data_IF_555994741555
#
_entry.id   IF_555994741555
#
_cell.length_a   1.000
_cell.length_b   1.000
_cell.length_c   1.000
_cell.angle_alpha   90.00
_cell.angle_beta   90.00
_cell.angle_gamma   90.00
#
_symmetry.space_group_name_H-M   'P 1'
#
loop_
_entity.id
_entity.type
_entity.pdbx_description
1 polymer ?
#
# COMPACT_ATOMS: atom_id res chain seq x y z
N UNK A 1 99.90 -29.87 -111.17
CA UNK A 1 98.52 -30.66 -111.04
C UNK A 1 98.24 -29.91 -109.14
N UNK A 2 97.46 -29.12 -109.46
CA UNK A 2 96.85 -28.37 -107.82
C UNK A 2 95.73 -27.71 -108.42
N UNK A 3 94.43 -28.57 -107.94
CA UNK A 3 92.93 -28.53 -107.57
C UNK A 3 92.12 -28.96 -106.71
N UNK A 4 92.63 -30.41 -106.21
CA UNK A 4 91.42 -30.58 -105.46
C UNK A 4 91.91 -30.62 -104.09
N UNK A 5 92.04 -29.24 -103.75
CA UNK A 5 92.54 -29.43 -101.76
C UNK A 5 92.09 -28.34 -101.03
N UNK A 6 91.03 -27.32 -102.00
CA UNK A 6 90.18 -26.22 -101.47
C UNK A 6 88.81 -25.88 -101.46
N UNK A 7 88.38 -27.49 -102.08
CA UNK A 7 86.62 -27.63 -101.75
C UNK A 7 86.20 -28.59 -100.46
N UNK A 8 87.13 -29.23 -100.02
CA UNK A 8 86.79 -29.85 -98.53
C UNK A 8 86.33 -29.40 -97.83
N UNK A 9 87.29 -28.48 -97.57
CA UNK A 9 87.20 -27.10 -96.35
C UNK A 9 86.13 -26.61 -96.16
N UNK A 10 85.65 -26.26 -97.49
CA UNK A 10 84.44 -25.32 -97.64
C UNK A 10 82.99 -25.77 -97.29
N UNK A 11 82.79 -27.34 -97.46
CA UNK A 11 81.46 -28.02 -97.32
C UNK A 11 81.67 -28.09 -96.13
N UNK A 12 83.18 -28.74 -94.92
CA UNK A 12 82.82 -29.15 -93.59
C UNK A 12 82.11 -27.94 -93.02
N UNK A 13 82.91 -26.66 -93.34
CA UNK A 13 81.95 -25.17 -92.43
C UNK A 13 81.18 -24.68 -92.62
N UNK A 14 80.50 -25.41 -94.24
CA UNK A 14 79.00 -24.71 -94.18
C UNK A 14 78.40 -26.44 -93.50
N UNK A 15 78.48 -27.07 -93.60
CA UNK A 15 78.21 -28.39 -92.47
C UNK A 15 77.65 -28.18 -91.55
N UNK A 16 78.96 -27.81 -91.12
CA UNK A 16 79.09 -27.26 -89.29
C UNK A 16 78.01 -26.16 -89.32
N UNK A 17 78.44 -24.93 -90.06
CA UNK A 17 76.92 -23.78 -89.74
C UNK A 17 75.54 -24.28 -90.45
N UNK A 18 75.67 -25.23 -90.85
CA UNK A 18 74.05 -25.82 -91.09
C UNK A 18 73.28 -26.40 -90.04
N UNK A 19 74.43 -27.63 -89.32
CA UNK A 19 74.46 -28.07 -88.38
C UNK A 19 74.07 -27.44 -87.08
N UNK A 20 74.40 -26.24 -86.95
CA UNK A 20 74.73 -25.33 -85.96
C UNK A 20 73.16 -24.31 -86.05
N UNK A 21 73.12 -24.22 -87.14
CA UNK A 21 71.91 -23.31 -87.37
C UNK A 21 70.36 -24.34 -87.31
N UNK A 22 70.82 -25.36 -88.16
CA UNK A 22 69.54 -26.46 -87.25
C UNK A 22 69.77 -26.60 -85.84
N UNK A 23 70.11 -26.89 -85.25
CA UNK A 23 70.34 -26.86 -83.77
C UNK A 23 70.34 -25.75 -83.26
N UNK A 24 69.98 -24.84 -83.45
CA UNK A 24 69.69 -23.18 -82.84
C UNK A 24 67.94 -23.47 -83.30
N UNK A 25 67.46 -23.81 -85.03
CA UNK A 25 66.34 -23.73 -85.05
C UNK A 25 64.91 -24.92 -83.90
N UNK A 26 65.99 -25.84 -84.12
CA UNK A 26 65.40 -27.11 -83.72
C UNK A 26 64.71 -27.28 -81.87
N UNK A 27 65.93 -26.50 -81.19
CA UNK A 27 65.89 -26.35 -80.00
C UNK A 27 65.23 -24.97 -79.29
N UNK A 28 65.35 -23.71 -80.40
CA UNK A 28 64.65 -22.26 -79.83
C UNK A 28 62.99 -22.26 -80.10
N UNK A 29 62.49 -23.12 -80.72
CA UNK A 29 60.94 -22.90 -80.72
C UNK A 29 60.15 -23.76 -79.62
N UNK A 30 60.96 -24.65 -79.15
CA UNK A 30 60.20 -24.98 -78.13
C UNK A 30 60.60 -24.77 -76.30
N UNK A 31 61.48 -24.03 -76.00
CA UNK A 31 61.42 -23.99 -74.64
C UNK A 31 61.38 -22.99 -74.15
N UNK A 32 61.50 -21.70 -74.27
CA UNK A 32 61.05 -19.87 -74.20
C UNK A 32 59.58 -20.46 -73.50
N UNK A 33 58.75 -20.43 -74.80
CA UNK A 33 57.18 -20.54 -74.50
C UNK A 33 56.59 -21.65 -73.68
N UNK A 34 56.91 -22.39 -73.88
CA UNK A 34 56.86 -23.86 -72.63
C UNK A 34 56.98 -23.83 -70.96
N UNK A 35 58.28 -23.00 -71.24
CA UNK A 35 58.58 -22.57 -69.96
C UNK A 35 58.09 -21.42 -69.23
N UNK A 36 57.71 -20.07 -70.26
CA UNK A 36 57.17 -19.17 -69.77
C UNK A 36 55.71 -19.69 -69.10
N UNK A 37 54.71 -20.83 -70.05
CA UNK A 37 53.67 -21.42 -70.03
C UNK A 37 53.57 -22.20 -68.56
N UNK A 38 54.54 -22.28 -68.55
CA UNK A 38 54.27 -23.64 -67.40
C UNK A 38 54.82 -22.64 -65.81
N UNK A 39 55.44 -21.61 -65.65
CA UNK A 39 55.92 -20.32 -64.98
C UNK A 39 54.19 -19.94 -64.67
N UNK A 40 53.77 -19.64 -65.86
CA UNK A 40 51.86 -18.72 -65.40
C UNK A 40 51.17 -20.29 -64.67
N UNK A 41 51.26 -21.39 -65.27
CA UNK A 41 50.56 -22.04 -64.43
C UNK A 41 50.82 -22.33 -63.21
N UNK A 42 52.25 -22.41 -62.75
CA UNK A 42 53.16 -22.27 -61.49
C UNK A 42 52.56 -21.10 -60.22
N UNK A 43 52.27 -20.10 -60.90
CA UNK A 43 51.91 -18.92 -60.42
C UNK A 43 50.35 -18.78 -59.85
N UNK A 44 49.40 -19.44 -61.16
CA UNK A 44 47.95 -19.77 -61.04
C UNK A 44 48.00 -21.00 -59.71
N UNK A 45 48.54 -21.64 -60.07
CA UNK A 45 48.52 -22.75 -58.64
C UNK A 45 48.75 -22.42 -57.42
N UNK A 46 49.74 -21.50 -57.64
CA UNK A 46 49.93 -21.01 -55.70
C UNK A 46 49.24 -19.93 -55.69
N UNK A 47 48.45 -19.14 -56.52
CA UNK A 47 47.91 -18.27 -56.05
C UNK A 47 46.26 -18.96 -56.07
N UNK A 48 45.89 -20.06 -56.53
CA UNK A 48 44.98 -20.74 -56.31
C UNK A 48 45.21 -20.98 -54.45
N UNK A 49 46.37 -21.98 -54.14
CA UNK A 49 47.09 -22.53 -53.04
C UNK A 49 46.75 -21.27 -51.95
N UNK A 50 47.16 -20.51 -52.16
CA UNK A 50 47.12 -19.56 -51.17
C UNK A 50 45.32 -18.84 -50.57
N UNK A 51 44.77 -19.21 -52.18
CA UNK A 51 42.96 -18.70 -51.82
C UNK A 51 42.81 -19.65 -51.15
N UNK A 52 42.99 -21.05 -51.40
CA UNK A 52 41.87 -21.87 -50.78
C UNK A 52 42.80 -22.19 -48.96
N UNK A 53 43.86 -21.76 -48.78
CA UNK A 53 44.40 -21.88 -47.18
C UNK A 53 43.64 -20.41 -46.65
N UNK A 54 43.61 -19.35 -47.26
CA UNK A 54 42.50 -18.56 -46.60
C UNK A 54 41.03 -18.57 -46.45
N UNK A 55 40.52 -19.32 -47.67
CA UNK A 55 38.92 -19.73 -47.30
C UNK A 55 39.01 -20.70 -46.19
N UNK A 56 39.96 -21.58 -46.21
CA UNK A 56 39.83 -22.70 -45.18
C UNK A 56 39.86 -21.95 -43.63
N UNK A 57 40.31 -20.66 -43.75
CA UNK A 57 40.85 -20.20 -42.39
C UNK A 57 39.52 -19.49 -41.54
N UNK A 58 39.27 -18.90 -42.61
CA UNK A 58 37.68 -18.21 -42.45
C UNK A 58 36.71 -19.11 -42.64
N UNK A 59 36.79 -20.64 -43.40
CA UNK A 59 35.49 -21.74 -42.52
C UNK A 59 35.68 -21.51 -41.34
N UNK A 60 36.88 -21.95 -40.49
CA UNK A 60 37.51 -21.95 -39.20
C UNK A 60 36.85 -21.03 -38.40
N UNK A 61 36.84 -19.68 -38.55
CA UNK A 61 37.04 -18.93 -37.95
C UNK A 61 35.32 -18.26 -37.86
N UNK A 62 34.75 -19.27 -38.84
CA UNK A 62 32.74 -18.81 -38.78
C UNK A 62 32.38 -19.99 -38.33
N UNK A 63 33.48 -21.06 -38.18
CA UNK A 63 32.70 -21.92 -37.64
C UNK A 63 32.91 -21.90 -35.86
N UNK A 64 34.05 -21.56 -35.33
CA UNK A 64 34.11 -21.02 -34.12
C UNK A 64 33.18 -19.80 -33.48
N UNK A 65 32.78 -19.07 -34.63
CA UNK A 65 32.13 -17.81 -34.50
C UNK A 65 30.74 -18.37 -34.17
N UNK A 66 30.01 -19.46 -35.44
CA UNK A 66 28.76 -20.22 -34.78
C UNK A 66 28.34 -20.90 -33.73
N UNK A 67 29.74 -21.51 -32.92
CA UNK A 67 29.62 -22.48 -31.85
C UNK A 67 29.05 -21.52 -30.79
N UNK A 68 29.63 -20.93 -30.53
CA UNK A 68 30.15 -19.23 -29.71
C UNK A 68 28.38 -18.73 -29.39
N UNK A 69 28.01 -18.45 -30.88
CA UNK A 69 26.32 -18.04 -30.84
C UNK A 69 25.63 -19.08 -30.60
N UNK A 70 25.95 -20.14 -31.01
CA UNK A 70 24.73 -21.58 -30.04
C UNK A 70 24.55 -21.57 -29.27
N UNK A 71 25.95 -21.62 -28.21
CA UNK A 71 26.26 -21.49 -26.95
C UNK A 71 25.26 -20.47 -26.14
N UNK A 72 25.57 -18.82 -26.81
CA UNK A 72 24.99 -17.87 -26.37
C UNK A 72 23.37 -18.11 -26.03
N UNK A 73 23.18 -18.61 -27.69
CA UNK A 73 21.20 -19.16 -27.57
C UNK A 73 21.17 -20.07 -26.63
N UNK A 74 22.25 -21.03 -25.78
CA UNK A 74 21.57 -22.29 -25.39
C UNK A 74 21.24 -21.27 -24.10
N UNK A 75 21.98 -20.24 -23.22
CA UNK A 75 21.82 -19.30 -22.05
C UNK A 75 20.61 -18.59 -22.16
N UNK A 76 20.57 -17.74 -23.09
CA UNK A 76 19.67 -17.07 -23.16
C UNK A 76 18.11 -18.16 -23.28
N UNK A 77 18.10 -19.33 -23.59
CA UNK A 77 16.95 -20.06 -23.98
C UNK A 77 16.61 -20.68 -22.33
N UNK A 78 17.48 -20.73 -21.78
CA UNK A 78 17.53 -21.20 -20.14
C UNK A 78 17.08 -19.89 -19.32
N UNK A 79 17.54 -18.99 -19.74
CA UNK A 79 17.09 -17.65 -18.66
C UNK A 79 16.00 -17.32 -19.31
N UNK A 80 15.25 -16.99 -20.17
CA UNK A 80 13.81 -17.27 -21.40
C UNK A 80 12.73 -18.12 -20.31
N UNK A 81 13.40 -19.31 -20.25
CA UNK A 81 12.17 -20.53 -19.52
C UNK A 81 12.23 -20.43 -17.76
N UNK A 82 13.21 -19.89 -17.51
CA UNK A 82 13.06 -18.87 -15.94
C UNK A 82 12.83 -17.52 -15.57
N UNK A 83 12.48 -16.93 -16.39
CA UNK A 83 11.46 -15.84 -16.80
C UNK A 83 10.08 -16.05 -16.95
N UNK A 84 9.78 -17.23 -17.54
CA UNK A 84 8.63 -17.57 -18.00
C UNK A 84 7.64 -18.57 -17.04
N UNK A 85 8.84 -19.01 -16.21
CA UNK A 85 8.40 -19.29 -14.87
C UNK A 85 7.77 -18.61 -13.73
N UNK A 86 8.55 -17.76 -13.41
CA UNK A 86 8.70 -16.65 -12.91
C UNK A 86 6.93 -15.70 -13.20
N UNK A 87 6.70 -15.56 -14.20
CA UNK A 87 5.65 -14.98 -15.09
C UNK A 87 4.46 -15.97 -14.64
N UNK A 88 4.15 -17.11 -14.79
CA UNK A 88 3.43 -18.25 -14.53
C UNK A 88 3.19 -17.92 -13.02
N UNK A 89 3.93 -18.04 -12.29
CA UNK A 89 4.29 -17.69 -10.76
C UNK A 89 3.58 -16.55 -10.18
N UNK A 90 3.68 -15.37 -10.67
CA UNK A 90 3.20 -13.97 -10.93
C UNK A 90 1.71 -14.19 -10.66
N UNK A 91 1.18 -14.85 -11.77
CA UNK A 91 -0.35 -14.86 -12.32
C UNK A 91 -0.96 -15.73 -11.75
N UNK A 92 -0.31 -16.58 -11.05
CA UNK A 92 -0.97 -17.45 -10.18
C UNK A 92 -1.34 -16.93 -8.76
N UNK A 93 -0.19 -15.92 -8.54
CA UNK A 93 -0.63 -14.89 -7.12
C UNK A 93 -1.49 -13.88 -7.36
N UNK A 94 -1.42 -13.28 -8.63
CA UNK A 94 -2.45 -12.47 -9.13
C UNK A 94 -3.86 -13.20 -9.05
N UNK A 95 -4.49 -14.30 -9.60
CA UNK A 95 -5.44 -14.85 -9.26
C UNK A 95 -5.92 -15.25 -8.07
N UNK A 96 -5.11 -15.88 -7.23
CA UNK A 96 -5.62 -15.72 -5.70
C UNK A 96 -5.55 -14.58 -5.18
N UNK A 97 -5.06 -13.57 -5.30
CA UNK A 97 -5.43 -12.26 -4.92
C UNK A 97 -6.48 -11.35 -5.38
N UNK A 98 -7.06 -11.83 -6.53
CA UNK A 98 -8.34 -11.44 -7.58
C UNK A 98 -8.98 -11.97 -6.38
N UNK A 99 -9.28 -13.20 -6.18
CA UNK A 99 -10.50 -14.37 -5.97
C UNK A 99 -10.71 -13.84 -4.42
N UNK A 100 -9.57 -13.10 -3.40
CA UNK A 100 -9.76 -13.15 -2.42
C UNK A 100 -10.27 -11.18 -2.28
N UNK A 101 -10.01 -10.56 -2.96
CA UNK A 101 -10.35 -9.20 -3.16
C UNK A 101 -11.96 -9.56 -3.30
N UNK A 102 -12.23 -10.19 -4.31
CA UNK A 102 -13.64 -10.63 -4.97
C UNK A 102 -14.57 -10.90 -3.12
N UNK A 103 -14.19 -11.72 -2.39
CA UNK A 103 -14.59 -12.51 -1.29
C UNK A 103 -14.68 -11.23 -0.65
N UNK A 104 -13.69 -10.15 -0.44
CA UNK A 104 -13.80 -9.04 0.68
C UNK A 104 -14.93 -8.47 0.37
N UNK A 105 -15.08 -7.94 -0.85
CA UNK A 105 -16.17 -7.46 -1.60
C UNK A 105 -17.55 -7.60 -1.23
N UNK A 106 -17.80 -8.77 -1.27
CA UNK A 106 -19.02 -9.74 -0.78
C UNK A 106 -19.23 -9.58 0.43
N UNK A 107 -17.67 -9.61 1.76
CA UNK A 107 -18.45 -9.56 2.64
C UNK A 107 -18.96 -8.33 3.28
N UNK A 108 -18.21 -7.18 2.44
CA UNK A 108 -18.60 -5.66 2.29
C UNK A 108 -19.58 -5.49 2.13
N UNK A 109 -20.50 -5.88 1.20
CA UNK A 109 -22.09 -5.86 0.61
C UNK A 109 -22.70 -6.20 2.05
N UNK A 110 -22.44 -7.34 2.15
CA UNK A 110 -23.21 -8.25 2.91
C UNK A 110 -23.55 -7.25 4.56
N UNK A 111 -22.30 -6.78 4.80
CA UNK A 111 -21.88 -6.20 6.20
C UNK A 111 -23.10 -4.57 6.02
N UNK A 112 -22.50 -3.72 4.59
CA UNK A 112 -23.70 -2.78 4.35
C UNK A 112 -25.05 -3.25 4.35
N UNK A 113 -25.80 -4.48 4.18
CA UNK A 113 -27.31 -4.67 3.75
C UNK A 113 -27.63 -4.37 5.22
N UNK A 114 -26.73 -5.34 6.13
CA UNK A 114 -26.72 -5.48 7.77
C UNK A 114 -26.93 -4.67 8.38
N UNK A 115 -25.88 -3.43 8.31
CA UNK A 115 -25.65 -2.41 8.79
C UNK A 115 -26.92 -1.36 8.56
N UNK A 116 -27.72 -1.12 7.14
CA UNK A 116 -28.15 -0.73 6.86
C UNK A 116 -30.15 -1.23 7.60
N UNK A 117 -30.20 -2.69 7.86
CA UNK A 117 -31.23 -3.23 8.50
C UNK A 117 -31.08 -2.43 9.95
N UNK A 118 -30.20 -2.39 10.45
CA UNK A 118 -29.69 -2.04 12.20
C UNK A 118 -30.02 -0.66 11.95
N UNK A 119 -29.65 0.05 11.32
CA UNK A 119 -30.32 1.20 10.93
C UNK A 119 -31.13 1.68 10.98
N UNK A 120 -32.32 0.85 10.24
CA UNK A 120 -34.09 1.06 10.16
C UNK A 120 -35.00 0.59 11.43
N UNK A 121 -34.15 -0.75 11.83
CA UNK A 121 -34.41 -0.79 13.26
C UNK A 121 -34.13 0.20 14.38
N UNK A 122 -32.94 0.70 14.50
CA UNK A 122 -32.77 1.65 15.08
C UNK A 122 -34.14 3.03 15.02
N UNK A 123 -34.09 3.46 14.09
CA UNK A 123 -35.03 4.56 13.76
C UNK A 123 -36.24 4.40 13.81
N UNK A 124 -37.14 2.52 14.15
CA UNK A 124 -38.35 2.39 14.24
C UNK A 124 -38.53 2.33 15.91
N UNK A 125 -37.39 2.11 16.77
CA UNK A 125 -37.31 2.41 18.01
C UNK A 125 -37.07 3.46 18.64
N UNK A 126 -36.43 4.23 17.93
CA UNK A 126 -36.07 5.56 18.03
C UNK A 126 -37.49 6.58 18.10
N UNK A 127 -38.00 6.20 17.08
CA UNK A 127 -39.80 6.48 16.84
C UNK A 127 -40.89 6.22 17.76
N UNK A 128 -40.43 4.74 18.54
CA UNK A 128 -41.93 4.14 19.73
C UNK A 128 -41.10 4.85 20.84
N UNK A 129 -40.11 5.31 20.99
CA UNK A 129 -39.71 5.74 22.20
C UNK A 129 -39.85 7.45 22.57
N UNK A 130 -39.76 7.80 21.10
CA UNK A 130 -40.69 9.19 21.18
C UNK A 130 -42.08 9.14 21.00
N UNK A 131 -43.25 8.50 20.34
CA UNK A 131 -43.96 7.92 20.88
C UNK A 131 -44.48 7.91 22.50
N UNK A 132 -44.08 6.66 23.01
CA UNK A 132 -44.16 7.05 24.40
C UNK A 132 -43.83 7.91 25.68
N UNK A 133 -42.68 8.52 25.28
CA UNK A 133 -42.22 10.07 25.91
C UNK A 133 -43.52 10.82 25.93
N UNK A 134 -44.57 11.16 24.36
CA UNK A 134 -45.73 11.78 24.11
C UNK A 134 -47.04 11.38 25.26
N UNK A 135 -47.06 9.78 25.29
CA UNK A 135 -47.70 9.31 26.34
C UNK A 135 -47.54 9.76 27.55
N UNK A 136 -46.08 9.83 28.39
CA UNK A 136 -46.14 9.45 29.36
C UNK A 136 -46.54 11.29 29.95
N UNK A 137 -45.93 11.81 29.37
CA UNK A 137 -46.11 14.14 28.79
C UNK A 137 -47.68 14.46 29.51
N UNK A 138 -48.37 13.26 28.70
CA UNK A 138 -50.20 12.99 28.42
C UNK A 138 -50.53 12.99 29.82
N UNK A 139 -49.94 11.79 30.62
CA UNK A 139 -50.57 11.06 31.60
C UNK A 139 -50.16 12.27 32.83
N UNK A 140 -48.40 12.62 32.77
CA UNK A 140 -48.33 13.65 33.99
C UNK A 140 -48.93 14.87 34.12
N UNK A 141 -49.89 15.40 32.92
CA UNK A 141 -50.54 16.74 32.57
C UNK A 141 -51.64 16.22 33.18
N UNK A 142 -52.20 14.67 32.74
CA UNK A 142 -53.38 14.43 33.09
C UNK A 142 -53.34 14.61 35.30
N UNK A 143 -52.23 13.72 35.59
CA UNK A 143 -52.43 13.26 36.66
C UNK A 143 -52.22 14.78 37.69
N UNK A 144 -51.69 16.05 37.15
CA UNK A 144 -51.21 16.97 37.66
C UNK A 144 -53.31 17.76 37.99
N UNK A 145 -53.59 17.72 36.83
CA UNK A 145 -55.45 17.99 36.81
C UNK A 145 -56.10 17.56 37.66
N UNK A 146 -55.70 15.96 37.93
CA UNK A 146 -56.30 15.55 39.35
C UNK A 146 -55.95 15.60 40.52
N UNK A 147 -54.76 15.79 40.63
CA UNK A 147 -53.84 15.86 42.12
C UNK A 147 -54.82 17.68 42.36
N UNK A 148 -54.47 18.55 41.16
CA UNK A 148 -55.38 20.07 41.13
C UNK A 148 -56.80 20.13 41.82
N UNK A 149 -57.39 19.09 41.22
CA UNK A 149 -59.42 18.87 41.30
C UNK A 149 -59.17 18.16 42.82
N UNK A 150 -58.21 17.04 43.21
CA UNK A 150 -58.48 16.64 44.99
C UNK A 150 -58.28 18.11 45.48
N UNK A 151 -56.94 18.90 45.32
CA UNK A 151 -56.77 19.84 46.33
C UNK A 151 -57.84 20.56 46.63
N UNK A 152 -58.52 20.82 45.75
CA UNK A 152 -59.67 22.16 45.36
C UNK A 152 -60.98 21.40 46.18
N UNK A 153 -61.15 20.06 45.67
CA UNK A 153 -62.25 19.54 46.69
C UNK A 153 -62.15 19.13 48.00
N UNK A 154 -60.82 18.70 48.25
CA UNK A 154 -60.32 19.21 50.14
C UNK A 154 -60.74 20.16 50.70
N UNK A 155 -60.34 21.47 49.54
CA UNK A 155 -60.57 22.65 50.69
C UNK A 155 -62.15 23.01 50.72
N UNK A 156 -62.96 22.43 49.72
CA UNK A 156 -64.34 22.63 49.60
C UNK A 156 -64.83 21.96 50.59
N UNK A 157 -64.23 20.48 51.23
CA UNK A 157 -65.13 19.92 51.99
C UNK A 157 -64.40 20.55 53.44
N UNK A 158 -63.28 21.28 53.34
CA UNK A 158 -62.63 22.02 55.05
C UNK A 158 -63.64 23.39 54.88
N UNK A 159 -64.27 23.71 53.59
CA UNK A 159 -64.76 24.77 53.94
C UNK A 159 -66.97 24.25 54.55
N UNK A 160 -67.01 23.51 53.68
CA UNK A 160 -68.25 23.19 54.22
C UNK A 160 -68.52 22.40 55.74
N UNK A 161 -67.54 22.10 55.94
CA UNK A 161 -67.46 21.57 57.38
C UNK A 161 -67.17 23.01 58.20
N UNK A 162 -67.22 23.99 58.07
CA UNK A 162 -67.63 25.39 58.76
C UNK A 162 -68.66 26.05 58.30
N UNK A 163 -69.49 25.88 57.43
CA UNK A 163 -71.29 26.17 57.49
C UNK A 163 -71.59 26.18 58.93
N UNK A 164 -72.32 26.74 59.48
CA UNK A 164 -73.07 26.30 60.75
C UNK A 164 -74.66 25.89 60.28
N UNK A 165 -74.25 24.44 60.55
CA UNK A 165 -75.53 23.71 60.02
C UNK A 165 -77.04 24.49 60.97
N UNK A 166 -77.88 23.95 60.13
CA UNK A 166 -79.08 24.18 60.94
C UNK A 166 -79.04 23.56 62.34
N UNK A 167 -78.72 22.61 62.60
CA UNK A 167 -78.98 22.40 63.86
C UNK A 167 -77.42 22.59 65.00
N UNK A 168 -77.76 24.13 65.04
CA UNK A 168 -76.35 25.21 65.44
C UNK A 168 -76.03 25.15 66.81
N UNK A 169 -74.67 25.20 67.23
CA UNK A 169 -73.83 24.72 68.19
C UNK A 169 -74.31 24.32 69.74
N UNK A 170 -75.57 24.49 69.93
CA UNK A 170 -76.20 23.78 70.64
C UNK A 170 -76.71 22.42 70.61
N UNK A 171 -76.78 21.95 69.26
CA UNK A 171 -77.47 20.74 69.37
C UNK A 171 -76.11 19.82 69.59
N UNK A 172 -76.69 18.93 70.17
CA UNK A 172 -76.04 18.11 70.87
C UNK A 172 -76.17 16.46 69.71
N UNK A 173 -75.52 15.77 69.19
CA UNK A 173 -75.41 15.14 67.64
C UNK A 173 -75.10 13.72 69.17
N UNK A 174 -76.03 13.29 69.39
CA UNK A 174 -76.77 11.77 70.12
C UNK A 174 -75.50 10.98 69.21
N UNK A 175 -74.55 10.51 69.33
CA UNK A 175 -73.94 9.33 69.01
C UNK A 175 -74.11 8.31 69.57
N UNK A 176 -75.17 7.73 69.71
CA UNK A 176 -75.56 6.14 69.82
C UNK A 176 -74.82 5.64 69.65
N UNK A 177 -73.72 4.44 70.79
CA UNK A 177 -73.13 3.26 70.57
C UNK A 177 -72.70 2.54 69.71
N UNK A 178 -74.11 2.41 68.70
CA UNK A 178 -74.06 1.69 67.76
C UNK A 178 -74.80 2.48 66.36
N UNK A 179 -74.07 3.78 66.26
CA UNK A 179 -74.45 4.45 64.87
C UNK A 179 -74.67 3.33 63.25
N UNK A 180 -75.47 2.99 63.07
CA UNK A 180 -75.76 2.45 61.93
C UNK A 180 -74.62 2.31 60.43
N UNK A 181 -74.03 4.16 60.76
CA UNK A 181 -73.18 4.58 59.71
C UNK A 181 -71.94 4.42 59.76
N UNK A 182 -71.75 4.58 61.30
CA UNK A 182 -70.50 4.45 61.95
C UNK A 182 -70.27 2.83 61.95
N UNK A 183 -70.79 1.99 62.42
CA UNK A 183 -70.68 0.68 62.00
C UNK A 183 -70.42 0.10 60.38
N UNK A 184 -70.75 0.92 59.90
CA UNK A 184 -70.30 0.60 58.52
C UNK A 184 -69.13 1.38 57.83
N UNK A 185 -68.81 2.68 58.20
CA UNK A 185 -67.33 3.02 58.30
C UNK A 185 -66.56 1.89 59.12
N UNK A 186 -66.51 1.62 59.80
CA UNK A 186 -65.21 0.69 60.52
C UNK A 186 -65.59 -0.41 60.32
N UNK A 187 -66.96 -1.17 59.53
CA UNK A 187 -66.47 -2.15 58.38
C UNK A 187 -65.70 -1.93 57.38
N UNK A 188 -65.87 -0.87 56.79
CA UNK A 188 -65.02 -0.37 55.74
C UNK A 188 -63.15 -0.03 56.12
N UNK A 189 -63.23 0.54 56.96
CA UNK A 189 -61.80 0.65 57.81
C UNK A 189 -61.24 -0.54 58.20
N UNK A 190 -61.44 -1.81 58.73
CA UNK A 190 -61.51 -3.34 58.77
C UNK A 190 -61.39 -3.96 57.66
N UNK A 191 -61.99 -3.53 56.60
CA UNK A 191 -61.96 -4.13 55.69
C UNK A 191 -60.93 -3.83 54.56
N UNK A 192 -60.41 -2.42 54.77
CA UNK A 192 -59.40 -1.49 54.06
C UNK A 192 -57.88 -2.15 54.98
N UNK A 193 -57.72 -1.98 56.40
CA UNK A 193 -56.67 -2.39 56.85
C UNK A 193 -56.49 -3.94 57.08
N UNK A 194 -57.82 -4.52 56.61
CA UNK A 194 -57.87 -6.09 55.90
C UNK A 194 -56.70 -6.12 54.98
N UNK A 195 -57.61 -5.33 53.47
CA UNK A 195 -56.58 -5.18 52.35
C UNK A 195 -55.42 -4.78 52.43
N UNK A 196 -54.87 -3.93 53.27
CA UNK A 196 -53.61 -3.63 53.38
C UNK A 196 -52.74 -3.95 54.27
N UNK A 197 -53.21 -4.93 55.18
CA UNK A 197 -52.55 -5.75 55.99
C UNK A 197 -52.17 -6.99 55.22
N UNK A 198 -52.85 -7.90 53.93
CA UNK A 198 -52.60 -8.76 52.59
C UNK A 198 -51.55 -7.91 51.95
N UNK A 199 -51.52 -6.34 52.02
CA UNK A 199 -50.87 -5.88 50.99
C UNK A 199 -49.33 -5.78 51.69
N UNK A 200 -48.95 -5.09 52.63
CA UNK A 200 -48.10 -5.49 53.41
C UNK A 200 -47.25 -7.02 54.07
N UNK A 201 -48.15 -7.71 54.02
CA UNK A 201 -47.78 -9.16 54.01
C UNK A 201 -46.99 -9.59 52.57
N UNK A 202 -47.02 -9.19 51.48
CA UNK A 202 -46.57 -9.27 50.43
C UNK A 202 -45.00 -8.06 50.18
N UNK A 203 -44.74 -6.83 50.97
CA UNK A 203 -44.07 -6.10 50.87
C UNK A 203 -43.00 -6.42 51.82
N UNK A 204 -42.90 -7.21 52.90
CA UNK A 204 -41.90 -7.29 54.07
C UNK A 204 -40.36 -7.83 53.00
N UNK A 205 -40.89 -8.23 52.32
CA UNK A 205 -40.01 -8.68 50.71
C UNK A 205 -38.94 -7.64 50.06
N UNK A 206 -39.10 -6.31 50.39
CA UNK A 206 -38.67 -5.22 49.37
C UNK A 206 -37.47 -4.68 50.09
N UNK A 207 -36.85 -6.15 50.60
CA UNK A 207 -34.91 -5.29 50.34
C UNK A 207 -34.89 -5.96 48.75
N UNK A 208 -34.20 -4.59 48.47
CA UNK A 208 -33.61 -4.84 46.85
C UNK A 208 -34.25 -6.19 46.10
N UNK A 209 -34.89 -6.78 45.49
CA UNK A 209 -35.16 -8.00 45.08
C UNK A 209 -34.13 -8.95 44.48
N UNK A 210 -33.36 -10.06 44.71
CA UNK A 210 -32.59 -10.93 44.61
C UNK A 210 -32.24 -11.00 43.05
N UNK A 211 -33.76 -10.84 42.33
CA UNK A 211 -33.45 -10.65 40.81
C UNK A 211 -32.63 -8.96 40.48
N UNK A 212 -32.72 -7.61 41.49
CA UNK A 212 -32.75 -7.02 41.06
C UNK A 212 -31.59 -6.45 41.10
N UNK A 213 -30.81 -7.41 41.85
CA UNK A 213 -29.43 -7.27 41.98
C UNK A 213 -28.45 -7.78 41.50
N UNK A 214 -29.12 -9.28 41.00
CA UNK A 214 -28.58 -10.09 39.75
C UNK A 214 -28.68 -9.49 38.08
N UNK A 215 -29.49 -8.42 38.13
CA UNK A 215 -29.94 -7.68 37.06
C UNK A 215 -28.78 -6.87 36.24
N UNK A 216 -28.47 -6.59 37.60
CA UNK A 216 -27.83 -5.02 37.89
C UNK A 216 -25.93 -5.81 37.51
N UNK A 217 -25.90 -7.05 38.45
CA UNK A 217 -24.62 -7.22 38.15
C UNK A 217 -24.69 -8.13 36.33
N UNK A 218 -25.42 -8.52 35.85
CA UNK A 218 -25.63 -9.17 34.58
C UNK A 218 -25.10 -7.94 33.78
N UNK A 219 -25.62 -6.76 34.20
CA UNK A 219 -25.47 -5.55 33.05
C UNK A 219 -23.68 -5.25 33.40
N UNK A 220 -23.48 -5.18 34.68
CA UNK A 220 -21.94 -4.65 34.71
C UNK A 220 -21.11 -5.78 33.89
N UNK A 221 -21.59 -6.70 34.05
CA UNK A 221 -20.39 -7.82 33.00
C UNK A 221 -20.38 -7.71 31.74
N UNK A 222 -21.71 -7.35 31.36
CA UNK A 222 -22.23 -6.90 29.62
C UNK A 222 -21.45 -6.13 29.13
N UNK A 223 -21.21 -4.82 30.26
CA UNK A 223 -20.70 -3.56 29.65
C UNK A 223 -19.03 -4.05 30.48
N UNK A 224 -18.61 -4.70 30.92
CA UNK A 224 -16.95 -5.15 31.30
C UNK A 224 -16.71 -5.88 29.91
N UNK A 225 -17.36 -6.89 29.78
CA UNK A 225 -16.89 -7.62 28.46
C UNK A 225 -17.09 -6.54 26.90
N UNK A 226 -18.38 -5.89 27.33
CA UNK A 226 -18.19 -4.79 26.00
C UNK A 226 -16.79 -3.61 25.96
N UNK A 227 -16.55 -3.03 26.90
CA UNK A 227 -15.37 -2.58 27.22
C UNK A 227 -13.84 -3.17 26.79
N UNK A 228 -13.81 -4.36 27.35
CA UNK A 228 -12.67 -5.69 27.17
C UNK A 228 -12.70 -5.80 25.20
N UNK A 229 -13.88 -5.77 25.04
CA UNK A 229 -14.31 -6.54 23.69
C UNK A 229 -13.24 -4.82 22.56
N UNK A 230 -14.10 -3.85 23.23
CA UNK A 230 -13.82 -2.49 22.45
C UNK A 230 -12.06 -2.14 22.27
N UNK A 231 -11.40 -2.54 24.04
CA UNK A 231 -9.86 -2.53 24.15
C UNK A 231 -8.91 -3.14 23.12
N UNK A 232 -9.53 -4.38 22.84
CA UNK A 232 -8.66 -5.33 22.26
C UNK A 232 -9.17 -4.88 20.30
N UNK A 233 -10.08 -4.23 20.43
CA UNK A 233 -10.63 -3.49 18.67
C UNK A 233 -9.54 -2.18 18.61
N UNK A 234 -9.27 -1.78 19.65
CA UNK A 234 -8.54 -0.31 19.45
C UNK A 234 -7.19 -0.83 19.67
N UNK A 235 -6.66 -1.29 20.72
CA UNK A 235 -5.45 -2.27 20.03
C UNK A 235 -5.01 -3.01 18.92
N UNK A 236 -5.77 -3.47 18.21
CA UNK A 236 -5.83 -4.04 17.02
C UNK A 236 -5.88 -2.83 16.05
N UNK A 237 -6.19 -2.19 16.21
CA UNK A 237 -6.47 -0.52 15.20
C UNK A 237 -5.30 -0.10 15.01
N UNK A 238 -4.24 -0.16 16.25
CA UNK A 238 -3.26 1.15 16.43
C UNK A 238 -2.16 0.37 16.19
N UNK A 239 -2.01 -1.16 16.16
CA UNK A 239 -1.17 -2.16 15.48
C UNK A 239 -1.57 -2.18 13.62
N UNK A 240 -2.49 -2.12 13.40
CA UNK A 240 -2.75 -1.96 12.07
C UNK A 240 -1.93 -0.69 11.23
N UNK A 241 -2.08 0.38 12.21
CA UNK A 241 -1.84 1.65 12.09
C UNK A 241 -0.22 2.03 11.96
N UNK A 242 0.23 1.25 12.91
CA UNK A 242 1.70 1.27 12.94
C UNK A 242 2.34 0.91 11.56
N UNK A 243 1.71 -0.39 11.51
CA UNK A 243 2.15 -1.25 10.25
C UNK A 243 1.66 -0.99 9.00
N UNK A 244 0.92 -0.03 9.02
CA UNK A 244 0.57 0.86 7.74
C UNK A 244 1.48 2.03 7.61
N UNK A 245 1.80 2.98 8.10
CA UNK A 245 3.26 3.78 8.61
C UNK A 245 4.26 3.35 8.25
N UNK A 246 4.50 1.89 8.71
CA UNK A 246 5.67 1.29 8.20
C UNK A 246 5.92 1.20 7.05
N UNK A 247 4.71 0.52 6.50
CA UNK A 247 4.83 0.15 4.85
C UNK A 247 5.37 1.38 4.07
N UNK A 248 4.34 2.45 4.37
CA UNK A 248 4.58 3.75 3.30
C UNK A 248 5.77 4.15 3.81
N UNK A 249 6.32 4.37 4.81
CA UNK A 249 7.69 4.88 5.34
C UNK A 249 8.92 3.68 4.03
N UNK A 250 8.36 2.71 4.17
CA UNK A 250 9.44 1.71 3.14
C UNK A 250 9.55 2.24 1.67
N UNK A 251 7.80 2.21 1.48
CA UNK A 251 7.78 2.51 0.11
C UNK A 251 8.32 3.92 -0.26
N UNK A 252 7.98 4.91 0.79
CA UNK A 252 8.52 6.13 0.50
C UNK A 252 10.31 6.39 0.07
N UNK A 253 11.03 5.72 0.96
CA UNK A 253 12.33 5.47 1.19
C UNK A 253 12.42 4.57 -0.31
N UNK A 254 11.97 3.52 -0.38
CA UNK A 254 12.38 2.75 -2.03
C UNK A 254 12.20 3.88 -3.19
N UNK A 255 10.85 4.79 -3.12
CA UNK A 255 10.85 5.44 -4.74
C UNK A 255 11.35 6.33 -4.52
N UNK A 256 11.53 7.52 -3.24
CA UNK A 256 11.87 8.88 -3.32
C UNK A 256 13.84 9.05 -3.28
N UNK A 257 14.16 7.77 -2.10
CA UNK A 257 15.49 7.78 -1.79
C UNK A 257 15.38 8.53 -0.58
N UNK A 258 14.82 8.46 0.27
CA UNK A 258 14.62 9.16 1.88
C UNK A 258 13.93 8.50 2.76
N UNK A 259 14.51 8.86 4.14
CA UNK A 259 13.94 7.84 4.67
C UNK A 259 13.45 8.83 5.69
N UNK A 260 12.37 8.85 5.95
CA UNK A 260 11.15 9.80 6.94
C UNK A 260 11.15 8.88 8.38
N UNK A 261 11.29 9.91 9.24
CA UNK A 261 11.09 9.41 10.96
C UNK A 261 10.58 10.63 11.56
N UNK A 262 9.61 9.96 11.92
CA UNK A 262 8.61 11.14 12.90
C UNK A 262 9.80 11.60 14.49
N UNK A 263 9.80 12.19 14.57
CA UNK A 263 10.60 12.86 16.44
C UNK A 263 9.36 12.90 17.29
N UNK A 264 8.41 14.02 16.89
CA UNK A 264 7.66 14.68 17.77
C UNK A 264 6.18 14.80 16.97
N UNK A 265 5.20 13.36 17.39
CA UNK A 265 4.30 13.58 16.64
C UNK A 265 3.45 14.42 17.00
N UNK A 266 2.99 15.04 18.29
CA UNK A 266 2.82 16.37 18.76
C UNK A 266 2.94 17.62 18.37
N UNK A 267 4.43 17.89 17.81
CA UNK A 267 4.71 18.99 17.35
C UNK A 267 4.95 19.14 15.86
N UNK A 268 4.60 18.02 15.36
CA UNK A 268 4.63 17.96 13.92
C UNK A 268 5.85 17.75 12.99
N UNK A 269 7.21 17.55 13.95
CA UNK A 269 8.33 17.13 13.83
C UNK A 269 8.96 16.05 12.68
N UNK A 270 9.53 15.79 11.62
CA UNK A 270 9.38 15.02 11.09
C UNK A 270 11.81 14.92 10.40
N UNK A 271 12.07 13.86 10.43
CA UNK A 271 13.28 14.17 10.44
C UNK A 271 13.37 13.19 8.82
N UNK A 272 14.48 13.75 7.98
CA UNK A 272 14.48 13.30 6.25
C UNK A 272 15.83 12.91 6.74
N UNK A 273 15.96 11.48 6.09
CA UNK A 273 17.43 11.45 5.64
C UNK A 273 17.67 10.32 4.43
N UNK A 274 18.75 11.29 3.37
CA UNK A 274 19.12 10.55 2.54
C UNK A 274 19.59 9.15 2.21
N UNK A 275 18.99 8.54 1.08
CA UNK A 275 20.23 6.83 1.37
C UNK A 275 21.05 7.19 0.92
N UNK A 276 21.29 7.81 -0.04
CA UNK A 276 22.57 8.23 -0.67
C UNK A 276 23.62 9.19 -0.34
N UNK A 277 23.33 9.68 1.33
CA UNK A 277 23.93 10.30 2.29
C UNK A 277 24.94 9.34 3.28
N UNK A 278 25.66 8.74 2.60
CA UNK A 278 26.74 7.77 3.84
C UNK A 278 26.80 8.42 5.10
N UNK A 279 26.92 10.38 5.11
CA UNK A 279 27.23 10.81 6.50
C UNK A 279 26.11 10.88 7.52
N UNK A 280 24.71 10.09 7.55
CA UNK A 280 23.74 9.82 7.93
C UNK A 280 22.73 11.18 8.32
N UNK A 281 23.59 12.63 7.81
CA UNK A 281 22.89 13.63 8.16
C UNK A 281 21.74 13.94 8.15
N UNK A 282 20.44 14.73 9.03
CA UNK A 282 19.74 14.54 8.29
C UNK A 282 18.84 16.19 8.17
N UNK A 283 17.55 16.17 7.29
CA UNK A 283 17.02 17.53 7.20
C UNK A 283 15.89 17.80 8.45
N UNK A 284 15.73 18.11 8.69
CA UNK A 284 14.40 18.54 10.32
C UNK A 284 13.62 19.11 9.70
N UNK A 285 12.07 18.98 9.40
CA UNK A 285 11.29 19.71 8.99
C UNK A 285 9.48 19.93 10.25
N UNK A 286 9.30 20.73 9.86
CA UNK A 286 7.85 20.77 11.05
C UNK A 286 7.11 21.02 10.35
N UNK A 287 5.72 20.38 10.70
CA UNK A 287 4.27 20.62 9.85
C UNK A 287 3.70 21.80 10.59
N UNK A 288 3.05 22.32 10.22
CA UNK A 288 2.51 23.56 10.91
C UNK A 288 0.63 22.97 10.55
N UNK A 289 0.08 22.82 11.60
CA UNK A 289 -1.29 22.43 11.39
C UNK A 289 -2.21 23.43 11.52
N UNK A 290 -1.71 24.84 11.34
CA UNK A 290 -2.47 25.97 10.79
C UNK A 290 -2.47 26.33 9.85
N UNK A 291 -1.58 25.92 9.17
CA UNK A 291 -1.38 26.50 7.84
C UNK A 291 -0.99 25.35 6.84
N UNK A 292 -1.25 24.49 7.09
CA UNK A 292 -0.86 22.92 6.29
C UNK A 292 0.70 23.13 5.99
N UNK A 293 1.44 24.23 6.03
CA UNK A 293 2.86 23.92 5.58
C UNK A 293 3.76 23.28 6.22
N UNK A 294 5.12 22.65 5.23
CA UNK A 294 5.82 21.81 5.97
C UNK A 294 6.53 23.22 5.99
N UNK A 295 7.94 23.52 7.11
CA UNK A 295 9.12 24.33 7.32
C UNK A 295 10.63 23.67 7.27
N UNK A 296 11.38 23.75 6.74
CA UNK A 296 12.83 23.50 7.02
C UNK A 296 13.42 24.17 8.50
N UNK A 297 13.59 23.46 9.35
CA UNK A 297 14.16 24.04 10.66
C UNK A 297 15.99 23.95 10.43
N UNK A 298 16.06 25.47 10.47
CA UNK A 298 17.39 25.72 10.53
C UNK A 298 18.22 24.85 11.85
N UNK A 299 18.97 23.91 11.69
CA UNK A 299 19.36 23.08 12.84
C UNK A 299 21.22 23.48 12.92
N UNK A 300 21.03 24.46 12.15
CA UNK A 300 22.30 24.65 12.05
C UNK A 300 23.65 24.65 13.00
N UNK A 301 23.46 23.81 14.35
CA UNK A 301 24.15 23.69 15.31
C UNK A 301 24.48 22.26 15.80
N UNK A 302 23.47 21.10 14.75
CA UNK A 302 23.93 20.65 15.31
C UNK A 302 24.82 19.47 14.35
N UNK A 303 25.20 18.13 15.06
CA UNK A 303 26.75 17.66 14.38
C UNK A 303 26.36 17.05 12.97
N UNK A 304 24.82 16.20 13.20
CA UNK A 304 23.78 15.95 12.30
C UNK A 304 23.26 16.54 11.55
N UNK A 305 23.03 17.80 11.13
CA UNK A 305 22.65 19.19 10.81
C UNK A 305 23.12 19.06 9.13
N UNK A 306 21.86 18.17 7.87
CA UNK A 306 22.47 18.97 6.49
C UNK A 306 22.72 20.13 5.75
N UNK A 307 22.31 21.23 6.79
CA UNK A 307 22.12 22.59 6.34
C UNK A 307 22.76 23.34 5.64
N UNK A 308 24.73 23.31 5.71
CA UNK A 308 24.89 24.44 5.50
C UNK A 308 25.75 23.64 4.02
N UNK A 309 26.20 22.60 3.61
CA UNK A 309 26.45 22.17 2.45
C UNK A 309 25.34 22.39 1.15
N UNK A 310 23.95 22.59 1.58
CA UNK A 310 23.18 22.58 0.12
C UNK A 310 22.59 23.91 0.85
N UNK A 311 22.93 25.19 1.11
CA UNK A 311 22.52 26.39 1.74
C UNK A 311 21.93 26.82 0.31
N UNK A 312 22.53 26.84 -0.69
CA UNK A 312 22.55 27.13 -2.30
C UNK A 312 21.01 26.89 -2.97
N UNK A 313 21.20 25.39 -2.94
CA UNK A 313 19.69 24.41 -3.09
C UNK A 313 18.74 24.97 -2.28
N UNK A 314 18.66 25.32 -0.78
CA UNK A 314 17.90 25.82 0.26
C UNK A 314 17.18 27.25 -0.30
N UNK A 315 17.83 28.04 -0.76
CA UNK A 315 18.02 29.57 -1.51
C UNK A 315 17.44 29.73 -2.40
N UNK A 316 17.83 28.36 -3.46
CA UNK A 316 16.67 28.09 -4.86
C UNK A 316 15.54 27.87 -4.65
N UNK A 317 15.40 26.80 -4.19
CA UNK A 317 14.19 25.57 -4.18
C UNK A 317 13.17 26.11 -2.96
N UNK A 318 13.96 26.20 -1.76
CA UNK A 318 12.50 26.56 -0.67
C UNK A 318 12.96 28.16 -0.41
N UNK A 319 13.64 29.33 -1.09
CA UNK A 319 13.70 30.58 -0.78
C UNK A 319 12.93 30.68 -2.22
N UNK A 320 13.00 30.89 -2.98
CA UNK A 320 12.87 31.49 -4.09
C UNK A 320 11.21 30.58 -4.86
N UNK A 321 11.25 29.36 -4.70
CA UNK A 321 10.43 28.20 -5.41
C UNK A 321 9.52 27.71 -4.67
N UNK A 322 9.43 28.15 -2.73
CA UNK A 322 8.52 27.32 -2.15
C UNK A 322 8.60 25.86 -2.23
N UNK A 323 9.65 25.16 -2.75
CA UNK A 323 9.29 24.04 -3.40
C UNK A 323 10.24 22.80 -2.52
N UNK A 324 9.92 22.26 -0.84
CA UNK A 324 10.43 21.20 -0.59
C UNK A 324 10.51 20.38 -1.41
N UNK A 325 9.89 19.73 -2.24
CA UNK A 325 9.96 18.53 -3.45
C UNK A 325 11.15 18.76 -4.51
N UNK A 326 11.52 20.58 -5.00
CA UNK A 326 12.17 20.29 -5.64
C UNK A 326 13.70 20.74 -4.82
N UNK A 327 13.73 20.73 -4.18
CA UNK A 327 14.68 20.62 -2.96
C UNK A 327 15.48 19.45 -2.47
N UNK A 328 14.64 18.50 -2.34
CA UNK A 328 14.90 17.30 -2.54
C UNK A 328 15.38 16.78 -3.55
N UNK A 329 14.42 16.58 -4.80
CA UNK A 329 15.01 16.09 -5.78
C UNK A 329 16.22 16.73 -5.86
N UNK A 330 16.77 17.62 -5.81
CA UNK A 330 17.88 18.66 -6.44
C UNK A 330 18.96 17.88 -5.41
N UNK A 331 19.24 17.53 -4.29
CA UNK A 331 19.87 17.33 -2.96
C UNK A 331 20.44 15.55 -4.05
N UNK A 332 18.87 14.55 -3.76
CA UNK A 332 19.42 13.60 -4.49
C UNK A 332 20.06 13.22 -5.56
N UNK A 333 19.73 14.49 -6.72
CA UNK A 333 20.61 13.88 -7.63
C UNK A 333 21.72 14.11 -7.63
N UNK A 334 22.33 15.47 -6.69
CA UNK A 334 23.71 15.80 -6.53
C UNK A 334 24.39 15.06 -5.51
N UNK A 335 23.98 14.23 -4.71
CA UNK A 335 24.48 13.13 -3.96
C UNK A 335 24.71 11.69 -4.72
N UNK A 336 23.62 11.46 -5.37
CA UNK A 336 23.95 10.36 -6.84
C UNK A 336 24.69 10.52 -7.30
N UNK A 337 25.15 11.98 -8.26
CA UNK A 337 26.39 12.02 -8.82
C UNK A 337 27.76 11.80 -8.12
N UNK A 338 27.59 12.14 -7.03
CA UNK A 338 28.95 11.81 -5.81
C UNK A 338 29.23 10.53 -5.59
N UNK A 339 28.41 9.98 -5.87
CA UNK A 339 28.57 8.24 -5.68
C UNK A 339 29.34 8.00 -7.44
N UNK A 340 30.51 7.52 -7.37
CA UNK A 340 31.16 6.69 -8.34
C UNK A 340 30.25 5.89 -8.87
N UNK A 341 30.01 5.98 -10.19
CA UNK A 341 29.59 4.86 -11.29
C UNK A 341 29.66 3.34 -11.47
N UNK A 342 30.59 2.99 -10.43
CA UNK A 342 31.03 1.82 -10.56
C UNK A 342 30.61 0.61 -9.97
N UNK A 343 29.60 1.15 -8.56
CA UNK A 343 29.20 0.07 -7.83
C UNK A 343 27.47 -0.31 -8.25
N UNK A 344 27.36 0.37 -9.57
CA UNK A 344 25.59 0.23 -9.35
C UNK A 344 25.49 -0.82 -10.34
N UNK A 345 25.03 -1.55 -10.37
CA UNK A 345 24.34 -3.11 -11.10
C UNK A 345 23.46 -1.92 -11.79
N UNK A 346 23.62 -1.87 -13.26
CA UNK A 346 22.38 -0.99 -13.99
C UNK A 346 21.66 -1.67 -14.69
N UNK A 347 20.38 -1.70 -13.34
CA UNK A 347 19.18 -2.21 -13.97
C UNK A 347 19.10 -0.97 -15.21
N UNK A 348 18.10 -1.72 -16.14
CA UNK A 348 17.46 -1.27 -17.72
C UNK A 348 17.08 0.02 -17.34
N UNK A 349 17.83 0.92 -18.18
CA UNK A 349 17.20 2.25 -17.95
C UNK A 349 16.47 2.22 -19.21
N UNK A 350 15.06 2.39 -19.79
CA UNK A 350 14.46 2.46 -20.81
C UNK A 350 14.58 3.42 -21.72
N UNK A 351 15.49 3.42 -22.70
CA UNK A 351 16.08 4.96 -23.35
C UNK A 351 15.06 4.58 -24.47
N UNK A 352 13.63 5.66 -24.21
CA UNK A 352 13.27 5.78 -24.97
C UNK A 352 13.32 7.19 -26.28
N UNK A 353 14.04 6.58 -27.17
CA UNK A 353 14.19 7.28 -28.31
C UNK A 353 13.28 7.61 -28.69
N UNK A 354 12.45 8.77 -28.51
CA UNK A 354 11.67 8.94 -30.33
C UNK A 354 12.57 9.72 -31.39
N UNK A 355 12.31 9.06 -32.05
CA UNK A 355 13.03 8.92 -33.69
C UNK A 355 11.36 9.66 -34.45
N UNK A 356 11.47 11.31 -34.90
CA UNK A 356 10.75 11.66 -35.99
C UNK A 356 10.70 11.61 -37.10
#
# INVERSE_FOLDING_TARGET
>A
MRADWFCVNTEEAELSSLRSACSKKLFDFTDSSTQTRAADIMKRMQAINDRTDLLQKELEDSQVAVKKANDDIAILTIERDDLIGKIDHLNDNIEKLEKSLDHERELRSNFAITLEGKVSEIESLQLEIDSLRSQVNTLETKLSQADETTKQLREQLQNAGREPTDAGDETQILHLRNNPFQCAVDEMDVAERERLRKRKADETFAGESSEAKRAREEQILALENQLKKSEREKEQALRLQADFAKKYREIATTLTGYQIKLKDIEEGICCVNSVYDDMEKQFVFKYNAETGIVDLLDVGQDVLSQGRPWEHEMQKYIGERHSIPGFLAAVTLQLEARRNLDEVERTDVFSILHEK
#
